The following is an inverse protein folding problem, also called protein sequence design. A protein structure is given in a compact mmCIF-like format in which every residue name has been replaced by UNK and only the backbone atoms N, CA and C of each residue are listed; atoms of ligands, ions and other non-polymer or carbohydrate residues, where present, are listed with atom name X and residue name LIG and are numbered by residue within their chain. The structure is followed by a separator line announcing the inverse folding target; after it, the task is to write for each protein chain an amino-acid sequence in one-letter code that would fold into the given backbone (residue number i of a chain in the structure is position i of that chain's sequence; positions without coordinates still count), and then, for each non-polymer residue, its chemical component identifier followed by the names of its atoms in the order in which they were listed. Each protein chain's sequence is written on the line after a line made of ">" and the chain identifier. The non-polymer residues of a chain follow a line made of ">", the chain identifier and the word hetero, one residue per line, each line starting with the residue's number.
data_IF_492451192458
#
_entry.id   IF_492451192458
#
_cell.length_a   1.000
_cell.length_b   1.000
_cell.length_c   1.000
_cell.angle_alpha   90.00
_cell.angle_beta   90.00
_cell.angle_gamma   90.00
#
_symmetry.space_group_name_H-M   'P 1'
#
loop_
_entity.id
_entity.type
_entity.pdbx_description
1 polymer ?
#
# COMPACT_ATOMS: atom_id res chain seq x y z
N UNK A 1 15.90 -24.77 4.19
CA UNK A 1 15.12 -24.30 3.00
C UNK A 1 15.72 -23.51 2.63
N UNK A 2 16.39 -23.42 1.77
CA UNK A 2 17.21 -22.05 1.06
C UNK A 2 16.35 -21.03 0.88
N UNK A 3 17.04 -19.66 1.01
CA UNK A 3 16.54 -18.11 0.45
C UNK A 3 15.76 -18.46 -0.99
N UNK A 4 14.78 -18.61 -1.04
CA UNK A 4 13.79 -17.83 -2.42
C UNK A 4 14.48 -16.74 -3.36
N UNK A 5 14.63 -16.61 -4.61
CA UNK A 5 15.04 -16.10 -5.12
C UNK A 5 13.63 -15.31 -5.17
N UNK A 6 13.68 -13.78 -5.32
CA UNK A 6 12.59 -12.80 -4.95
C UNK A 6 11.99 -13.25 -6.93
N UNK A 7 10.73 -13.24 -6.89
CA UNK A 7 10.17 -13.20 -7.89
C UNK A 7 10.28 -12.52 -9.00
N UNK A 8 10.71 -12.60 -10.60
CA UNK A 8 11.44 -11.53 -11.44
C UNK A 8 10.47 -10.87 -11.36
N UNK A 9 8.95 -10.59 -11.46
CA UNK A 9 8.15 -9.67 -11.43
C UNK A 9 8.01 -8.45 -10.65
N UNK A 10 7.83 -9.00 -8.95
CA UNK A 10 8.23 -7.98 -7.91
C UNK A 10 9.58 -7.64 -8.01
N UNK A 11 10.77 -8.12 -8.58
CA UNK A 11 11.88 -7.78 -8.22
C UNK A 11 12.21 -6.39 -9.28
N UNK A 12 10.87 -6.58 -10.65
CA UNK A 12 11.32 -5.62 -11.88
C UNK A 12 10.00 -4.15 -10.99
N UNK A 13 8.69 -4.59 -10.29
CA UNK A 13 8.02 -3.74 -10.18
C UNK A 13 8.74 -3.14 -8.83
N UNK A 14 9.25 -3.24 -7.95
CA UNK A 14 10.10 -2.52 -7.17
C UNK A 14 11.03 -1.65 -7.36
N UNK A 15 11.96 -2.07 -8.64
CA UNK A 15 13.29 -1.33 -9.48
C UNK A 15 12.25 -0.57 -9.83
N UNK A 16 11.48 -0.46 -10.55
CA UNK A 16 10.42 0.63 -11.45
C UNK A 16 10.01 1.68 -10.39
N UNK A 17 9.27 1.31 -9.12
CA UNK A 17 8.68 2.16 -8.40
C UNK A 17 10.07 2.94 -7.55
N UNK A 18 11.23 2.46 -7.52
CA UNK A 18 12.41 3.28 -7.00
C UNK A 18 12.90 4.56 -7.67
N UNK A 19 12.95 3.96 -8.93
CA UNK A 19 13.66 4.68 -9.80
C UNK A 19 12.39 5.64 -10.14
N UNK A 20 10.87 5.37 -10.64
CA UNK A 20 9.85 6.70 -10.97
C UNK A 20 9.36 7.26 -9.53
N UNK A 21 9.92 7.60 -8.25
CA UNK A 21 9.65 7.49 -6.88
C UNK A 21 11.25 8.68 -6.92
N UNK A 22 12.16 8.79 -7.07
CA UNK A 22 13.42 9.22 -7.15
C UNK A 22 13.52 10.41 -8.10
N UNK A 23 13.03 10.15 -9.23
CA UNK A 23 12.22 11.24 -10.03
C UNK A 23 11.32 12.38 -9.55
N UNK A 24 10.60 11.70 -9.14
CA UNK A 24 9.77 12.81 -8.60
C UNK A 24 10.20 13.67 -7.35
N UNK A 25 11.59 13.13 -6.62
CA UNK A 25 11.53 13.84 -5.51
C UNK A 25 11.21 13.11 -4.10
N UNK A 26 10.82 11.91 -4.10
CA UNK A 26 10.49 10.84 -2.80
C UNK A 26 11.77 10.33 -2.20
N UNK A 27 12.17 10.91 -0.96
CA UNK A 27 13.39 10.21 -0.25
C UNK A 27 12.51 8.61 -0.06
N UNK A 28 13.74 7.75 -0.49
CA UNK A 28 13.03 6.46 0.25
C UNK A 28 13.84 6.62 1.17
N UNK A 29 13.12 5.69 2.64
CA UNK A 29 13.43 6.04 3.81
C UNK A 29 13.20 4.78 4.79
N UNK A 30 14.59 4.04 4.93
CA UNK A 30 14.13 2.87 5.95
C UNK A 30 13.66 2.19 7.02
N UNK A 31 12.81 2.14 7.97
CA UNK A 31 12.22 2.21 8.77
C UNK A 31 12.38 1.33 10.01
N UNK A 32 12.45 1.09 11.33
CA UNK A 32 12.55 -0.28 12.42
C UNK A 32 11.34 -1.33 11.64
N UNK A 33 11.78 -2.31 12.05
CA UNK A 33 11.07 -3.69 11.68
C UNK A 33 10.31 -3.70 13.41
N UNK A 34 11.44 -3.89 14.30
CA UNK A 34 10.99 -3.73 15.75
C UNK A 34 10.61 -2.72 16.49
N UNK A 35 9.12 -2.66 16.88
CA UNK A 35 8.42 -1.34 17.05
C UNK A 35 7.55 -2.22 18.18
N UNK A 36 6.96 -0.99 18.74
CA UNK A 36 6.14 -1.13 20.14
C UNK A 36 4.87 -1.51 19.43
N UNK A 37 3.69 -2.04 19.74
CA UNK A 37 2.40 -2.77 19.23
C UNK A 37 1.85 -0.75 19.21
N UNK A 38 0.99 -0.73 18.31
CA UNK A 38 0.17 -0.26 17.80
C UNK A 38 -0.94 -0.57 17.36
N UNK A 39 -1.94 0.60 17.50
CA UNK A 39 -3.32 0.37 17.27
C UNK A 39 -3.41 0.29 15.59
N UNK A 40 -3.61 -0.22 15.15
CA UNK A 40 -3.57 -0.07 13.52
C UNK A 40 -4.78 -0.67 12.47
N UNK A 41 -5.25 -1.41 13.45
CA UNK A 41 -6.83 -2.14 13.15
C UNK A 41 -6.17 -3.44 12.65
N UNK A 42 -5.34 -4.09 12.50
CA UNK A 42 -4.94 -5.38 12.45
C UNK A 42 -4.41 -6.14 14.08
N UNK A 43 -4.43 -7.51 14.37
CA UNK A 43 -3.07 -7.74 15.24
C UNK A 43 -1.80 -7.87 15.06
N UNK A 44 -1.07 -7.29 16.17
CA UNK A 44 0.20 -7.72 15.44
C UNK A 44 0.84 -8.95 16.01
N UNK A 45 1.66 -9.45 15.21
CA UNK A 45 2.53 -10.38 15.74
C UNK A 45 4.08 -9.69 16.64
N UNK A 46 4.03 -10.63 17.85
CA UNK A 46 4.90 -10.56 19.06
C UNK A 46 6.00 -10.92 19.14
N UNK A 47 7.30 -10.02 19.10
CA UNK A 47 8.69 -10.58 19.36
C UNK A 47 8.74 -10.82 20.87
N UNK A 48 8.69 -11.53 21.36
CA UNK A 48 9.52 -11.72 23.44
C UNK A 48 10.74 -10.80 23.28
N UNK A 49 11.10 -9.92 24.49
CA UNK A 49 12.31 -9.33 24.42
C UNK A 49 12.87 -10.43 25.47
N UNK A 50 14.06 -10.61 24.77
CA UNK A 50 15.18 -11.49 25.83
C UNK A 50 15.66 -10.68 26.88
N UNK A 51 15.87 -9.77 27.18
CA UNK A 51 16.14 -8.86 27.87
C UNK A 51 15.60 -8.30 28.83
N UNK A 52 13.84 -7.87 28.31
CA UNK A 52 12.92 -7.29 29.39
C UNK A 52 12.17 -8.32 29.27
N UNK A 53 11.90 -9.40 30.35
CA UNK A 53 10.83 -10.44 30.82
C UNK A 53 10.07 -9.88 30.83
N UNK A 54 8.84 -10.18 29.88
CA UNK A 54 7.32 -9.84 30.25
C UNK A 54 7.25 -8.53 28.86
N UNK A 55 8.34 -8.13 28.39
CA UNK A 55 8.12 -7.17 27.46
C UNK A 55 8.09 -7.65 25.81
N UNK A 56 7.29 -6.88 24.98
CA UNK A 56 7.28 -7.91 23.38
C UNK A 56 7.59 -6.44 22.13
N UNK A 57 7.70 -6.99 21.75
CA UNK A 57 8.49 -5.92 20.44
C UNK A 57 6.89 -6.36 19.68
N UNK A 58 6.24 -5.54 18.66
CA UNK A 58 5.65 -5.79 17.45
C UNK A 58 6.18 -6.14 16.40
N UNK A 59 5.99 -6.47 15.12
CA UNK A 59 6.49 -6.34 13.88
C UNK A 59 5.13 -5.49 13.02
N UNK A 60 5.81 -4.38 12.57
CA UNK A 60 5.11 -3.35 11.92
C UNK A 60 3.92 -3.69 10.95
N UNK A 61 2.64 -3.34 11.14
CA UNK A 61 1.35 -3.19 10.19
C UNK A 61 1.47 -2.33 8.95
N UNK A 62 2.24 -1.26 9.45
CA UNK A 62 2.80 -0.23 8.50
C UNK A 62 3.99 0.77 9.52
N UNK A 63 4.38 1.53 8.43
CA UNK A 63 5.32 1.90 9.08
C UNK A 63 4.61 3.40 9.40
N UNK A 64 3.50 3.60 9.74
CA UNK A 64 2.65 4.51 9.81
C UNK A 64 3.05 6.00 10.97
N UNK A 65 3.74 5.20 12.00
CA UNK A 65 4.21 5.94 12.87
C UNK A 65 5.84 6.82 12.57
N UNK A 66 6.42 6.05 12.15
CA UNK A 66 7.93 6.52 11.30
C UNK A 66 7.92 7.50 10.19
N UNK A 67 6.50 7.28 9.08
CA UNK A 67 6.41 8.17 8.06
C UNK A 67 5.75 9.60 8.30
N UNK A 68 5.05 9.79 9.47
CA UNK A 68 4.30 10.20 10.33
C UNK A 68 5.32 11.79 11.01
N UNK A 69 6.55 11.00 11.77
CA UNK A 69 7.04 11.79 12.41
C UNK A 69 8.45 12.41 10.80
N UNK A 70 8.51 11.67 9.93
CA UNK A 70 9.40 12.33 9.15
C UNK A 70 8.66 13.32 7.98
N UNK A 71 7.37 13.34 8.78
CA UNK A 71 7.33 15.04 7.88
C UNK A 71 6.61 15.77 8.64
N UNK A 72 6.50 15.41 10.27
CA UNK A 72 6.74 16.66 10.85
C UNK A 72 8.31 16.88 11.02
N UNK A 73 9.31 15.91 10.58
CA UNK A 73 10.86 16.42 10.24
C UNK A 73 11.17 17.33 9.35
N UNK A 74 10.37 17.90 8.42
CA UNK A 74 10.21 18.26 7.15
C UNK A 74 10.72 17.49 5.80
N UNK A 75 10.55 15.48 5.72
CA UNK A 75 10.46 14.90 4.73
C UNK A 75 9.51 15.39 3.89
N UNK A 76 9.00 15.97 2.89
CA UNK A 76 7.85 16.51 2.27
C UNK A 76 7.64 15.34 1.21
N UNK A 77 8.32 14.22 1.01
CA UNK A 77 7.42 13.32 0.47
C UNK A 77 9.05 11.97 0.75
N UNK A 78 8.26 10.91 1.38
CA UNK A 78 8.70 10.01 1.49
C UNK A 78 8.14 8.79 0.96
N UNK A 79 8.91 8.08 0.60
CA UNK A 79 8.36 6.35 -0.19
C UNK A 79 9.37 4.84 0.82
N UNK A 80 8.74 3.97 1.30
CA UNK A 80 9.62 2.62 1.47
C UNK A 80 9.20 1.66 0.81
N UNK A 81 10.03 0.94 0.11
CA UNK A 81 9.20 -0.65 -0.33
C UNK A 81 9.22 -1.57 1.10
N UNK A 82 8.50 -0.89 2.10
CA UNK A 82 8.22 -1.67 3.46
C UNK A 82 7.62 -3.00 3.56
N UNK A 83 8.01 -3.88 4.03
CA UNK A 83 7.95 -5.12 4.65
C UNK A 83 6.49 -4.58 5.80
N UNK A 84 5.31 -5.64 5.96
CA UNK A 84 4.37 -5.66 6.73
C UNK A 84 3.73 -7.02 6.98
N UNK A 85 3.12 -6.83 8.08
CA UNK A 85 2.81 -8.32 9.29
C UNK A 85 1.38 -7.52 9.62
N UNK A 86 0.14 -8.71 9.30
CA UNK A 86 -0.85 -8.89 9.95
C UNK A 86 -1.76 -9.90 10.08
N UNK A 87 -1.86 -10.19 11.70
CA UNK A 87 -2.30 -11.11 12.17
C UNK A 87 -3.77 -11.82 11.89
N UNK A 88 -3.96 -11.90 10.78
CA UNK A 88 -5.42 -12.11 10.16
C UNK A 88 -5.63 -13.13 9.91
N UNK A 89 -7.32 -13.15 9.59
CA UNK A 89 -7.31 -14.74 8.55
C UNK A 89 -7.19 -14.30 7.27
N UNK A 90 -6.84 -15.28 6.66
CA UNK A 90 -6.48 -15.76 5.07
C UNK A 90 -7.58 -15.54 4.47
N UNK A 91 -7.63 -14.44 3.22
CA UNK A 91 -8.19 -14.81 2.45
C UNK A 91 -7.66 -15.20 0.98
N UNK A 92 -8.41 -14.87 0.06
CA UNK A 92 -7.78 -15.92 -1.21
C UNK A 92 -6.30 -14.71 -1.82
N UNK A 93 -6.51 -13.56 -1.36
CA UNK A 93 -5.37 -11.92 -1.82
C UNK A 93 -4.95 -11.89 -0.80
N UNK A 94 -4.65 -12.45 0.60
CA UNK A 94 -3.98 -11.91 1.81
C UNK A 94 -2.95 -12.88 1.82
N UNK A 95 -1.84 -12.15 2.76
CA UNK A 95 -0.69 -12.72 3.57
C UNK A 95 -0.44 -12.20 4.82
N UNK A 96 0.02 -12.87 5.62
CA UNK A 96 0.08 -12.39 6.83
C UNK A 96 1.82 -11.54 6.52
N UNK A 97 2.19 -11.53 5.86
CA UNK A 97 3.71 -11.11 5.86
C UNK A 97 3.38 -10.77 4.15
N UNK A 98 3.66 -9.53 3.66
CA UNK A 98 3.58 -8.73 2.54
C UNK A 98 4.25 -7.07 2.36
N UNK A 99 4.58 -6.84 1.17
CA UNK A 99 5.53 -5.74 0.78
C UNK A 99 4.19 -4.94 0.59
N UNK A 100 4.83 -3.48 1.14
CA UNK A 100 3.78 -2.16 0.54
C UNK A 100 4.99 -1.52 -0.35
N UNK A 101 4.55 -0.64 -1.40
CA UNK A 101 4.95 0.60 -2.22
C UNK A 101 4.30 1.88 -0.86
N UNK A 102 4.60 2.01 -0.02
CA UNK A 102 4.60 2.65 0.80
C UNK A 102 4.95 4.53 1.13
N UNK A 103 4.14 5.20 0.69
CA UNK A 103 4.30 6.62 0.23
C UNK A 103 3.47 8.05 1.56
N UNK A 104 4.16 9.23 1.55
CA UNK A 104 3.24 9.96 2.37
C UNK A 104 3.89 11.31 1.66
N UNK A 105 3.13 12.21 1.99
CA UNK A 105 3.67 13.25 0.98
C UNK A 105 2.68 14.71 2.10
N UNK A 106 3.76 15.68 2.90
CA UNK A 106 2.85 16.80 3.72
C UNK A 106 2.81 18.28 2.39
N UNK A 107 1.57 18.88 2.77
CA UNK A 107 1.09 19.61 2.62
C UNK A 107 0.33 19.64 0.80
N UNK A 108 -0.55 18.42 0.74
CA UNK A 108 -1.34 18.09 -0.29
C UNK A 108 -2.28 17.93 0.19
N UNK A 109 -3.61 18.01 -0.87
CA UNK A 109 -5.03 17.96 -0.27
C UNK A 109 -5.42 16.08 -1.50
N UNK A 110 -6.18 15.88 -1.43
CA UNK A 110 -6.80 14.80 -1.78
C UNK A 110 -6.37 14.73 -3.25
N UNK A 111 -6.22 15.49 -4.30
CA UNK A 111 -6.43 15.26 -5.54
C UNK A 111 -5.03 15.44 -6.09
N UNK A 112 -4.22 15.76 -5.09
CA UNK A 112 -2.40 16.04 -5.32
C UNK A 112 -2.34 13.97 -5.28
N UNK A 113 -2.89 13.86 -3.45
CA UNK A 113 -2.04 12.68 -3.59
C UNK A 113 -2.99 11.12 -5.13
N UNK A 114 -4.31 11.74 -5.35
CA UNK A 114 -4.87 10.96 -6.27
C UNK A 114 -4.19 10.79 -7.47
N UNK A 115 -3.43 12.08 -7.70
CA UNK A 115 -2.78 12.27 -9.42
C UNK A 115 -1.81 11.87 -8.91
N UNK A 116 -0.79 11.79 -8.13
CA UNK A 116 0.38 10.75 -7.60
C UNK A 116 0.46 9.64 -7.94
N UNK A 117 -0.63 8.42 -7.23
CA UNK A 117 -0.86 7.87 -8.09
C UNK A 117 -1.64 7.13 -9.25
N UNK A 118 -2.04 7.62 -9.57
CA UNK A 118 -2.95 7.57 -11.21
C UNK A 118 -1.39 7.73 -12.02
N UNK A 119 -0.38 8.08 -12.17
CA UNK A 119 0.32 8.41 -12.72
C UNK A 119 1.35 7.09 -12.55
N UNK A 120 1.70 7.06 -11.75
CA UNK A 120 2.50 5.85 -10.79
C UNK A 120 2.14 4.60 -11.55
N UNK A 121 0.69 4.39 -11.62
CA UNK A 121 -0.23 2.99 -12.00
C UNK A 121 0.20 2.92 -13.15
N UNK A 122 -0.29 4.08 -14.19
CA UNK A 122 -0.39 4.53 -15.44
C UNK A 122 1.35 3.84 -15.98
N UNK A 123 2.29 4.55 -14.94
CA UNK A 123 3.76 4.37 -15.70
C UNK A 123 4.04 3.20 -15.93
N UNK A 124 3.81 2.01 -14.52
CA UNK A 124 3.99 0.81 -13.78
C UNK A 124 3.34 -0.18 -14.59
N UNK A 125 1.99 -0.09 -15.43
CA UNK A 125 1.17 -0.92 -16.23
C UNK A 125 2.32 -0.95 -17.42
N UNK A 126 2.18 0.38 -18.22
CA UNK A 126 3.16 0.82 -19.21
C UNK A 126 4.85 -0.09 -19.11
N UNK A 127 5.53 -0.13 -18.13
CA UNK A 127 6.55 -0.92 -18.05
C UNK A 127 6.86 -2.35 -17.94
N UNK A 128 5.07 -2.80 -17.06
CA UNK A 128 5.59 -3.86 -16.85
C UNK A 128 4.92 -5.22 -17.74
N UNK A 129 3.74 -4.05 -18.00
CA UNK A 129 2.52 -5.19 -19.22
C UNK A 129 2.72 -4.41 -20.05
N UNK A 130 3.33 -3.51 -20.83
CA UNK A 130 3.44 -2.89 -21.73
C UNK A 130 1.48 -2.27 -22.06
N UNK A 131 0.68 -1.81 -21.31
CA UNK A 131 -0.77 -1.83 -21.50
C UNK A 131 -0.48 -0.09 -20.50
N UNK A 132 -1.27 0.61 -21.70
CA UNK A 132 -1.65 2.36 -21.25
C UNK A 132 -2.96 2.15 -20.65
N UNK A 133 -2.82 3.09 -19.58
CA UNK A 133 -4.13 3.01 -18.33
C UNK A 133 -4.19 4.44 -19.13
N UNK A 134 -5.40 4.82 -19.43
CA UNK A 134 -6.09 6.15 -19.74
C UNK A 134 -5.80 6.96 -18.29
N UNK A 135 -5.73 8.02 -18.71
CA UNK A 135 -5.92 9.08 -17.30
C UNK A 135 -6.86 10.46 -17.52
N UNK A 136 -7.36 10.78 -16.42
CA UNK A 136 -7.68 10.52 -15.18
C UNK A 136 -8.40 8.92 -14.83
N UNK A 137 -7.80 8.35 -14.12
CA UNK A 137 -8.59 7.09 -13.78
C UNK A 137 -10.38 7.31 -13.41
N UNK A 138 -11.15 6.67 -13.88
CA UNK A 138 -12.70 7.19 -13.59
C UNK A 138 -13.01 6.87 -11.77
N UNK A 139 -13.06 7.82 -11.34
CA UNK A 139 -13.99 8.41 -10.28
C UNK A 139 -15.87 7.88 -9.91
N UNK A 140 -15.45 6.87 -9.08
CA UNK A 140 -17.00 7.11 -8.44
C UNK A 140 -17.39 6.98 -7.17
N UNK A 141 -18.12 7.43 -6.59
CA UNK A 141 -18.56 7.75 -5.42
C UNK A 141 -18.87 6.39 -4.67
N UNK A 142 -18.96 6.19 -3.08
CA UNK A 142 -19.20 4.95 -2.65
C UNK A 142 -20.78 4.74 -2.74
N UNK A 143 -21.40 5.81 -2.50
CA UNK A 143 -22.82 5.45 -3.10
C UNK A 143 -23.37 4.88 -4.55
N UNK A 144 -22.89 4.97 -5.66
CA UNK A 144 -22.73 4.70 -6.57
C UNK A 144 -21.98 3.48 -6.77
N UNK A 145 -21.32 3.47 -6.10
CA UNK A 145 -20.32 1.97 -6.29
C UNK A 145 -21.41 0.80 -5.81
N UNK A 146 -21.89 0.96 -4.71
CA UNK A 146 -22.81 0.29 -4.13
C UNK A 146 -24.09 -0.02 -4.32
N UNK A 147 -24.69 1.09 -5.02
CA UNK A 147 -26.14 0.96 -5.52
C UNK A 147 -26.01 0.66 -7.15
N UNK A 148 -24.78 0.10 -7.65
CA UNK A 148 -24.29 -0.19 -9.26
C UNK A 148 -24.02 -1.77 -9.27
N UNK A 149 -23.00 -1.83 -8.03
CA UNK A 149 -22.38 -3.08 -7.98
C UNK A 149 -22.51 -3.88 -6.41
N UNK A 150 -22.66 -2.86 -5.79
CA UNK A 150 -23.16 -4.21 -4.81
C UNK A 150 -21.65 -4.47 -3.70
N UNK A 151 -20.79 -3.22 -4.22
CA UNK A 151 -19.34 -3.54 -3.96
C UNK A 151 -18.71 -2.24 -3.86
N UNK A 152 -18.09 -1.73 -2.49
CA UNK A 152 -16.92 -0.83 -2.75
C UNK A 152 -15.69 -0.70 -3.47
N UNK A 153 -15.70 -1.90 -3.95
CA UNK A 153 -14.57 -2.22 -5.06
C UNK A 153 -14.72 -3.13 -6.40
N UNK A 154 -15.78 -2.56 -7.14
CA UNK A 154 -16.38 -3.24 -8.02
C UNK A 154 -15.50 -3.09 -9.61
N UNK A 155 -14.93 -4.38 -10.08
CA UNK A 155 -14.53 -4.72 -11.33
C UNK A 155 -15.22 -4.06 -12.15
N UNK A 156 -15.21 -2.79 -12.75
CA UNK A 156 -16.01 -2.12 -14.05
C UNK A 156 -15.56 -2.71 -15.34
N UNK A 157 -15.02 -3.80 -15.30
CA UNK A 157 -14.51 -4.36 -16.90
C UNK A 157 -15.73 -5.33 -17.24
N UNK A 158 -16.32 -5.86 -16.78
CA UNK A 158 -17.53 -6.82 -16.75
C UNK A 158 -18.72 -6.20 -17.08
N UNK A 159 -18.77 -4.45 -17.21
CA UNK A 159 -20.41 -4.20 -16.95
C UNK A 159 -21.59 -4.99 -16.49
N UNK A 160 -21.05 -5.42 -15.19
CA UNK A 160 -22.33 -6.55 -14.58
C UNK A 160 -22.79 -5.46 -13.33
N UNK A 161 -24.06 -4.57 -13.47
CA UNK A 161 -24.20 -3.64 -12.79
C UNK A 161 -25.74 -4.55 -12.09
N UNK A 162 -26.05 -4.24 -10.86
CA UNK A 162 -27.53 -4.92 -10.03
C UNK A 162 -28.88 -3.75 -10.86
N UNK A 163 -29.46 -4.47 -11.58
CA UNK A 163 -30.87 -3.61 -11.33
C UNK A 163 -31.96 -3.98 -10.76
N UNK A 164 -32.84 -2.89 -10.16
CA UNK A 164 -33.56 -3.24 -9.39
C UNK A 164 -34.90 -3.62 -10.42
N UNK A 165 -35.42 -5.31 -9.98
CA UNK A 165 -36.65 -6.04 -10.71
C UNK A 165 -37.53 -6.14 -9.65
N UNK A 166 -37.97 -5.24 -8.69
CA UNK A 166 -39.21 -5.19 -7.86
C UNK A 166 -40.11 -4.83 -8.93
N UNK A 167 -41.02 -5.03 -9.11
CA UNK A 167 -42.92 -4.62 -9.62
C UNK A 167 -43.46 -4.40 -8.64
#
# INVERSE_FOLDING_TARGET
>A
KGARAMDPTKRQITKIARDYFDEQGFLEIETPMLTKSTPEGARDYLVPSRVHQGSFYALPQSPQIFKQLLMCSGYDRYIQIARCFRDEDLRADRQPEFTQIDMELSFVDVDDVLDVNERFLAFLFKEVLGVEVSLPIQRITWQEAMDRFGSDKPDMRFGMELHDVSE
#
